data_IF_007013310633
#
_entry.id   IF_007013310633
#
_cell.length_a   1.000
_cell.length_b   1.000
_cell.length_c   1.000
_cell.angle_alpha   90.00
_cell.angle_beta   90.00
_cell.angle_gamma   90.00
#
_symmetry.space_group_name_H-M   'P 1'
#
loop_
_entity.id
_entity.type
_entity.pdbx_description
1 polymer ?
#
# COMPACT_ATOMS: atom_id res chain seq x y z
N UNK A 1 9.56 -8.83 -12.34
CA UNK A 1 8.84 -10.04 -11.75
C UNK A 1 9.15 -9.84 -10.47
N UNK A 2 8.02 -9.21 -9.44
CA UNK A 2 8.47 -9.33 -8.20
C UNK A 2 8.34 -10.17 -7.54
N UNK A 3 9.31 -11.01 -6.76
CA UNK A 3 9.21 -12.39 -6.27
C UNK A 3 9.05 -12.14 -4.21
N UNK A 4 7.74 -11.67 -4.04
CA UNK A 4 7.62 -11.46 -2.92
C UNK A 4 7.78 -12.96 -2.14
N UNK A 5 8.65 -12.93 -1.38
CA UNK A 5 8.95 -14.33 -0.44
C UNK A 5 8.01 -14.42 1.23
N UNK A 6 7.24 -15.17 0.71
CA UNK A 6 6.03 -15.50 1.60
C UNK A 6 6.84 -15.53 2.93
N UNK A 7 5.83 -14.32 3.67
CA UNK A 7 5.78 -13.99 5.12
C UNK A 7 4.99 -14.28 5.90
N UNK A 8 4.54 -15.59 6.15
CA UNK A 8 3.55 -16.05 7.08
C UNK A 8 2.65 -14.45 7.05
N UNK A 9 2.05 -14.07 6.28
CA UNK A 9 0.66 -13.30 5.76
C UNK A 9 -0.33 -13.74 6.19
N UNK A 10 -1.26 -13.23 6.99
CA UNK A 10 -2.77 -14.23 7.22
C UNK A 10 -3.28 -14.11 6.38
N UNK A 11 -3.99 -15.55 6.18
CA UNK A 11 -4.60 -15.59 4.69
C UNK A 11 -5.68 -14.55 4.44
N UNK A 12 -6.51 -14.24 5.44
CA UNK A 12 -7.58 -13.09 4.79
C UNK A 12 -6.57 -11.60 4.55
N UNK A 13 -5.48 -11.49 4.77
CA UNK A 13 -4.98 -10.03 4.41
C UNK A 13 -4.38 -10.42 2.79
N UNK A 14 -4.34 -11.90 2.30
CA UNK A 14 -4.09 -11.88 0.92
C UNK A 14 -4.48 -10.69 -0.28
N UNK A 15 -5.57 -11.00 -0.69
CA UNK A 15 -6.34 -9.32 -1.04
C UNK A 15 -5.71 -7.84 -1.00
N UNK A 16 -5.84 -7.81 -0.11
CA UNK A 16 -5.37 -6.22 0.30
C UNK A 16 -3.79 -6.40 0.27
N UNK A 17 -2.74 -7.63 0.24
CA UNK A 17 -1.60 -7.57 -0.16
C UNK A 17 -1.56 -7.26 -1.37
N UNK A 18 -2.14 -8.18 -2.57
CA UNK A 18 -2.11 -8.03 -3.71
C UNK A 18 -2.79 -6.87 -4.04
N UNK A 19 -3.36 -6.16 -3.56
CA UNK A 19 -4.09 -5.02 -4.21
C UNK A 19 -3.08 -3.71 -4.11
N UNK A 20 -2.14 -3.68 -2.43
CA UNK A 20 -1.27 -3.22 -2.28
C UNK A 20 0.19 -3.63 -3.38
N UNK A 21 0.57 -4.36 -3.53
CA UNK A 21 1.34 -4.40 -4.41
C UNK A 21 1.36 -4.07 -5.94
N UNK A 22 -0.13 -4.30 -6.30
CA UNK A 22 -0.59 -3.67 -7.78
C UNK A 22 -0.39 -1.88 -7.73
N UNK A 23 -1.02 -1.44 -6.88
CA UNK A 23 -1.24 0.29 -6.11
C UNK A 23 0.55 0.58 -6.28
N UNK A 24 1.48 -0.22 -5.38
CA UNK A 24 2.74 0.12 -5.67
C UNK A 24 3.50 -0.14 -6.84
N UNK A 25 2.95 -1.33 -8.12
CA UNK A 25 3.79 -1.06 -9.14
C UNK A 25 3.10 -0.09 -10.20
N UNK A 26 2.21 0.12 -10.16
CA UNK A 26 1.59 1.20 -10.87
C UNK A 26 1.88 3.16 -10.31
N UNK A 27 2.42 2.63 -9.72
CA UNK A 27 3.77 4.36 -9.27
C UNK A 27 5.13 3.88 -8.80
N UNK A 28 5.62 2.93 -9.10
CA UNK A 28 6.87 2.84 -8.66
C UNK A 28 7.59 2.89 -10.35
N UNK A 29 8.95 3.28 -10.46
CA UNK A 29 9.45 3.12 -12.00
C UNK A 29 9.14 1.64 -12.04
N UNK A 30 9.17 0.66 -13.29
CA UNK A 30 8.87 -0.36 -13.62
C UNK A 30 9.45 -0.39 -14.91
N UNK A 31 10.19 -1.35 -14.99
CA UNK A 31 11.02 -1.74 -16.33
C UNK A 31 10.78 -1.45 -17.55
N UNK A 32 9.31 -1.75 -17.20
CA UNK A 32 8.26 -1.81 -18.81
C UNK A 32 8.48 -0.51 -19.15
N UNK A 33 8.73 0.66 -18.45
CA UNK A 33 8.25 2.22 -18.47
C UNK A 33 9.41 2.72 -17.95
N UNK A 34 10.36 2.94 -19.18
CA UNK A 34 11.47 3.67 -18.73
C UNK A 34 11.65 4.95 -18.50
N UNK A 35 11.72 5.76 -17.26
CA UNK A 35 11.70 7.11 -16.85
C UNK A 35 10.17 8.05 -17.02
N UNK A 36 9.17 7.02 -16.77
CA UNK A 36 8.03 6.97 -16.08
C UNK A 36 7.01 5.99 -15.58
N UNK A 37 6.17 6.47 -14.63
CA UNK A 37 5.60 5.05 -13.68
C UNK A 37 4.06 5.09 -14.80
N UNK A 38 3.77 4.08 -14.64
CA UNK A 38 2.25 3.62 -15.24
C UNK A 38 0.95 4.87 -14.67
N UNK A 39 1.53 5.45 -13.51
CA UNK A 39 0.65 6.50 -13.16
C UNK A 39 0.71 7.71 -13.94
N UNK A 40 1.85 7.96 -14.10
CA UNK A 40 2.39 9.42 -15.10
C UNK A 40 1.76 9.13 -16.18
N UNK A 41 1.74 7.69 -16.80
CA UNK A 41 1.48 7.52 -18.33
C UNK A 41 0.11 7.99 -18.61
N UNK A 42 -0.76 7.63 -17.49
CA UNK A 42 -1.89 7.47 -17.63
C UNK A 42 -2.63 8.84 -17.10
N UNK A 43 -2.47 9.48 -15.74
CA UNK A 43 -3.07 10.55 -15.50
C UNK A 43 -1.99 11.85 -16.10
N UNK A 44 -0.64 11.74 -16.66
CA UNK A 44 0.13 12.75 -16.63
C UNK A 44 0.71 13.68 -16.15
N UNK A 45 0.41 13.40 -14.80
CA UNK A 45 0.98 14.06 -13.45
C UNK A 45 1.72 12.90 -12.61
N UNK A 46 2.76 13.38 -11.51
CA UNK A 46 3.55 12.50 -10.90
C UNK A 46 2.74 11.64 -9.85
N UNK A 47 2.61 10.52 -8.99
CA UNK A 47 1.99 10.22 -8.09
C UNK A 47 2.49 11.08 -6.95
N UNK A 48 1.46 11.50 -6.18
CA UNK A 48 1.96 11.53 -4.41
C UNK A 48 1.91 9.68 -4.21
N UNK A 49 2.99 10.10 -3.38
CA UNK A 49 3.70 8.70 -2.28
C UNK A 49 3.81 9.08 -1.26
N UNK A 50 3.52 10.34 -0.20
CA UNK A 50 3.61 10.55 0.61
C UNK A 50 2.75 9.70 1.99
N UNK A 51 1.99 9.42 1.29
CA UNK A 51 0.59 8.76 2.26
C UNK A 51 1.45 7.10 2.24
N UNK A 52 2.36 6.64 1.24
CA UNK A 52 2.41 5.45 1.35
C UNK A 52 3.31 4.96 2.86
N UNK A 53 3.12 3.56 3.33
CA UNK A 53 3.53 3.00 4.29
C UNK A 53 3.57 1.73 4.05
N UNK A 54 4.75 0.64 4.74
CA UNK A 54 5.07 -0.52 4.88
C UNK A 54 3.65 -1.25 4.49
N UNK A 55 4.02 -2.34 3.98
CA UNK A 55 2.63 -3.60 4.34
C UNK A 55 2.79 -4.00 5.15
N UNK A 56 2.32 -4.11 6.79
CA UNK A 56 2.08 -4.73 7.96
C UNK A 56 2.66 -3.65 8.82
N UNK A 57 2.86 -2.40 9.09
CA UNK A 57 3.19 -1.47 9.78
C UNK A 57 1.95 -1.46 11.26
N UNK A 58 3.03 -0.96 11.93
CA UNK A 58 2.01 -0.95 13.17
C UNK A 58 0.60 0.66 12.74
N UNK A 59 -0.44 -0.03 13.03
CA UNK A 59 -1.30 1.36 12.76
C UNK A 59 -2.17 1.33 14.28
N UNK A 60 -2.60 2.90 14.77
CA UNK A 60 -3.66 2.71 15.55
C UNK A 60 -4.83 2.73 14.86
N UNK A 61 -6.11 1.53 15.72
CA UNK A 61 -7.29 1.68 15.07
C UNK A 61 -8.57 2.75 15.90
N UNK A 62 -9.16 3.01 15.52
CA UNK A 62 -10.15 3.88 16.35
C UNK A 62 -11.27 2.78 16.89
N UNK A 63 -11.64 2.00 17.72
CA UNK A 63 -12.17 1.52 18.34
C UNK A 63 -13.34 2.03 18.84
N UNK A 64 -14.59 2.24 18.29
CA UNK A 64 -15.87 2.97 18.62
C UNK A 64 -16.71 1.83 19.52
N UNK A 65 -16.06 0.28 19.66
CA UNK A 65 -17.10 -0.28 20.74
C UNK A 65 -17.36 -0.03 22.13
N UNK A 66 -16.60 0.48 22.62
CA UNK A 66 -16.78 0.80 24.20
C UNK A 66 -16.50 2.39 24.54
N UNK A 67 -17.15 2.92 25.21
CA UNK A 67 -17.04 4.13 26.06
C UNK A 67 -15.91 4.55 26.97
N UNK A 68 -14.85 4.34 25.91
CA UNK A 68 -13.78 4.94 26.95
C UNK A 68 -13.45 6.48 26.40
N UNK A 69 -13.92 7.00 27.79
CA UNK A 69 -13.89 8.49 27.82
C UNK A 69 -12.20 8.79 27.59
N UNK A 70 -12.40 9.76 26.60
CA UNK A 70 -10.93 10.44 26.14
C UNK A 70 -9.95 11.15 27.91
N UNK A 71 -9.19 10.07 27.34
CA UNK A 71 -7.85 9.97 28.49
C UNK A 71 -8.27 11.53 29.13
N UNK A 72 -8.13 11.15 30.55
CA UNK A 72 -8.11 12.29 31.90
C UNK A 72 -7.27 12.89 32.05
#
# INVERSE_FOLDING_TARGET
>A
MLRLKYKDVPAFLWDKSVTHAVYLCNRLLVSALPGSTPFEAYHAKKPDVSHLREFGCDVWVLDESEGQSKLN
#
